data_IF_865035163260
#
_entry.id   IF_865035163260
#
_cell.length_a   1.000
_cell.length_b   1.000
_cell.length_c   1.000
_cell.angle_alpha   90.00
_cell.angle_beta   90.00
_cell.angle_gamma   90.00
#
_symmetry.space_group_name_H-M   'P 1'
#
loop_
_entity.id
_entity.type
_entity.pdbx_description
1 polymer ?
#
# COMPACT_ATOMS: atom_id res chain seq x y z
N UNK A 1 -20.60 -7.65 -3.60
CA UNK A 1 -20.22 -6.21 -3.89
C UNK A 1 -18.71 -6.56 -2.74
N UNK A 2 -17.54 -7.25 -3.73
CA UNK A 2 -16.24 -7.40 -3.25
C UNK A 2 -15.57 -6.46 -1.69
N UNK A 3 -15.64 -6.68 -0.60
CA UNK A 3 -15.23 -5.77 0.71
C UNK A 3 -13.45 -5.88 0.34
N UNK A 4 -13.42 -6.18 -0.80
CA UNK A 4 -11.51 -6.38 -0.93
C UNK A 4 -11.37 -5.46 -1.91
N UNK A 5 -10.19 -5.35 -2.11
CA UNK A 5 -9.67 -4.79 -4.06
C UNK A 5 -9.02 -5.78 -4.57
N UNK A 6 -8.99 -6.97 -3.89
CA UNK A 6 -8.66 -7.98 -4.38
C UNK A 6 -9.00 -9.30 -3.14
N UNK A 7 -8.77 -10.39 -3.83
CA UNK A 7 -9.52 -11.49 -3.20
C UNK A 7 -8.59 -12.66 -2.86
N UNK A 8 -8.08 -12.60 -1.10
CA UNK A 8 -6.89 -13.02 -0.58
C UNK A 8 -6.38 -14.83 -0.64
N UNK A 9 -8.09 -15.40 -1.12
CA UNK A 9 -8.02 -16.87 -1.72
C UNK A 9 -7.46 -16.71 -2.49
N UNK A 10 -7.56 -15.99 -3.62
CA UNK A 10 -7.18 -16.25 -5.07
C UNK A 10 -5.45 -15.86 -5.31
N UNK A 11 -5.36 -15.27 -4.30
CA UNK A 11 -3.61 -14.58 -4.26
C UNK A 11 -3.23 -15.58 -3.75
N UNK A 12 -3.16 -16.39 -2.95
CA UNK A 12 -3.02 -17.46 -1.80
C UNK A 12 -2.99 -18.55 -3.04
N UNK A 13 -3.96 -18.82 -3.90
CA UNK A 13 -4.28 -20.30 -4.58
C UNK A 13 -3.13 -20.06 -6.15
N UNK A 14 -2.74 -18.45 -6.57
CA UNK A 14 -1.82 -18.38 -7.13
C UNK A 14 -0.45 -18.38 -7.11
N UNK A 15 -0.14 -18.35 -5.96
CA UNK A 15 1.13 -17.65 -5.63
C UNK A 15 1.62 -19.62 -4.91
N UNK A 16 0.78 -20.08 -4.39
CA UNK A 16 0.74 -21.88 -3.93
C UNK A 16 1.06 -22.34 -4.94
N UNK A 17 0.51 -21.97 -6.63
CA UNK A 17 1.13 -22.90 -7.63
C UNK A 17 2.02 -22.72 -8.28
N UNK A 18 2.72 -21.35 -8.05
CA UNK A 18 4.32 -20.96 -8.33
C UNK A 18 5.24 -21.25 -7.17
N UNK A 19 4.76 -22.17 -5.97
CA UNK A 19 6.15 -23.27 -5.65
C UNK A 19 6.36 -22.66 -4.09
N UNK A 20 5.69 -21.65 -3.65
CA UNK A 20 6.34 -21.20 -2.57
C UNK A 20 5.43 -19.99 -1.95
N UNK A 21 4.32 -20.54 -1.37
CA UNK A 21 3.60 -19.17 -0.71
C UNK A 21 4.00 -18.80 0.75
N UNK A 22 5.09 -19.33 1.36
CA UNK A 22 5.84 -18.60 2.22
C UNK A 22 6.51 -17.36 2.09
N UNK A 23 7.34 -17.79 0.87
CA UNK A 23 8.22 -16.65 0.04
C UNK A 23 7.24 -15.25 -0.54
N UNK A 24 6.15 -15.71 -0.74
CA UNK A 24 4.80 -14.98 -1.46
C UNK A 24 4.10 -13.96 0.19
N UNK A 25 4.37 -14.58 1.06
CA UNK A 25 3.94 -14.02 2.32
C UNK A 25 5.08 -13.03 3.12
N UNK A 26 6.26 -13.55 2.88
CA UNK A 26 7.44 -12.23 3.39
C UNK A 26 7.28 -11.47 2.01
N UNK A 27 7.62 -11.92 1.00
CA UNK A 27 7.83 -10.66 -0.47
C UNK A 27 6.09 -9.55 -0.38
N UNK A 28 5.11 -10.36 0.22
CA UNK A 28 4.07 -8.91 0.00
C UNK A 28 4.20 -8.22 1.63
N UNK A 29 4.63 -9.03 2.32
CA UNK A 29 4.92 -8.29 3.81
C UNK A 29 6.13 -7.03 3.64
N UNK A 30 7.20 -7.58 3.22
CA UNK A 30 8.22 -6.26 3.23
C UNK A 30 7.26 -5.41 2.07
N UNK A 31 7.46 -5.63 1.00
CA UNK A 31 6.13 -4.35 0.28
C UNK A 31 5.11 -3.47 1.04
N UNK A 32 4.37 -4.06 1.49
CA UNK A 32 3.02 -3.69 1.97
C UNK A 32 4.29 -2.57 2.95
N UNK A 33 5.20 -2.17 3.56
CA UNK A 33 5.97 -1.66 4.35
C UNK A 33 6.47 -0.60 3.27
N UNK A 34 7.48 -0.44 2.43
CA UNK A 34 7.52 0.03 1.43
C UNK A 34 6.16 1.28 1.44
N UNK A 35 5.23 0.40 0.73
CA UNK A 35 4.09 1.22 0.32
C UNK A 35 3.21 1.83 1.35
N UNK A 36 3.46 1.38 2.49
CA UNK A 36 2.97 2.38 3.82
C UNK A 36 4.08 3.77 3.88
N UNK A 37 5.18 3.39 3.61
CA UNK A 37 6.16 4.50 3.68
C UNK A 37 6.31 5.39 2.80
N UNK A 38 5.74 5.19 1.57
CA UNK A 38 5.18 6.42 0.63
C UNK A 38 4.20 7.12 0.75
N UNK A 39 3.17 6.09 1.28
CA UNK A 39 2.08 6.79 1.80
C UNK A 39 2.36 8.20 2.81
N UNK A 40 3.19 8.13 3.89
CA UNK A 40 3.25 8.72 4.88
C UNK A 40 4.34 9.59 4.27
N UNK A 41 5.05 9.21 3.50
CA UNK A 41 5.52 10.60 2.75
C UNK A 41 5.05 11.29 1.96
N UNK A 42 3.85 10.83 1.06
CA UNK A 42 3.57 11.61 0.64
C UNK A 42 2.33 12.42 1.56
N UNK A 43 1.88 11.58 2.77
CA UNK A 43 0.75 12.51 3.09
C UNK A 43 1.59 14.28 4.30
N UNK A 44 2.31 13.50 4.50
CA UNK A 44 3.63 14.22 4.98
C UNK A 44 3.73 15.78 4.54
N UNK A 45 4.30 15.58 2.90
CA UNK A 45 4.98 16.47 1.84
C UNK A 45 3.66 17.44 1.81
N UNK A 46 2.17 16.75 1.71
CA UNK A 46 1.09 17.65 1.33
C UNK A 46 0.77 18.08 2.46
N UNK A 47 0.36 17.77 3.52
CA UNK A 47 0.40 18.51 4.75
C UNK A 47 1.48 19.70 5.50
N UNK A 48 2.34 20.05 4.74
CA UNK A 48 3.68 20.60 4.68
C UNK A 48 3.19 22.11 4.04
N UNK A 49 2.80 21.75 3.12
CA UNK A 49 2.32 22.79 2.10
C UNK A 49 0.75 23.64 2.63
N UNK A 50 0.36 22.87 3.04
CA UNK A 50 -1.04 23.77 3.86
C UNK A 50 -0.52 25.20 4.83
N UNK A 51 -0.78 25.92 4.70
CA UNK A 51 -0.78 27.44 5.47
C UNK A 51 -0.99 27.08 7.19
N UNK A 52 -0.62 27.10 7.80
CA UNK A 52 -1.48 26.97 9.32
C UNK A 52 -1.97 27.96 9.66
N UNK A 53 -3.83 27.64 9.52
CA UNK A 53 -4.33 28.31 10.40
C UNK A 53 -3.87 29.16 11.86
N UNK A 54 -3.82 31.03 12.03
CA UNK A 54 -2.96 31.57 13.14
C UNK A 54 -3.86 30.99 14.37
N UNK A 55 -3.26 31.02 15.80
CA UNK A 55 -2.84 30.50 16.40
C UNK A 55 -4.60 30.83 17.42
N UNK A 56 -5.74 31.31 17.03
CA UNK A 56 -6.92 32.06 17.55
C UNK A 56 -8.01 30.68 16.62
N UNK A 57 -7.77 29.24 16.83
CA UNK A 57 -8.13 28.57 15.39
C UNK A 57 -9.10 27.97 16.14
N UNK A 58 -10.11 28.91 16.29
CA UNK A 58 -11.74 28.28 15.93
C UNK A 58 -12.40 27.78 14.79
N UNK A 59 -11.49 28.23 13.63
CA UNK A 59 -11.35 27.99 12.09
C UNK A 59 -11.09 26.32 12.05
N UNK A 60 -12.18 25.87 11.61
CA UNK A 60 -11.31 24.39 10.62
C UNK A 60 -11.02 24.51 9.56
N UNK A 61 -9.65 24.13 9.50
CA UNK A 61 -8.89 24.08 8.33
C UNK A 61 -9.39 22.82 6.95
N UNK A 62 -10.22 23.23 6.45
CA UNK A 62 -10.60 22.15 5.11
C UNK A 62 -9.63 21.90 4.53
N UNK A 63 -8.73 22.29 3.67
CA UNK A 63 -7.40 21.84 3.01
C UNK A 63 -6.80 20.67 3.65
N UNK A 64 -6.33 20.74 5.20
CA UNK A 64 -6.03 19.54 6.19
C UNK A 64 -7.16 18.50 6.07
N UNK A 65 -8.80 18.60 5.87
CA UNK A 65 -9.10 17.63 6.52
C UNK A 65 -9.57 16.85 5.04
N UNK A 66 -9.34 17.66 3.73
CA UNK A 66 -9.45 17.38 2.78
C UNK A 66 -8.32 16.10 1.81
N UNK A 67 -7.02 16.76 2.72
CA UNK A 67 -5.98 15.74 2.61
C UNK A 67 -5.91 14.62 3.15
N UNK A 68 -6.83 14.38 4.52
CA UNK A 68 -7.02 13.44 5.32
C UNK A 68 -7.92 12.54 4.95
N UNK A 69 -8.86 13.22 4.23
CA UNK A 69 -10.11 12.41 3.58
C UNK A 69 -9.41 11.40 2.47
N UNK A 70 -8.79 11.82 1.48
CA UNK A 70 -7.98 11.56 0.73
C UNK A 70 -7.82 10.16 0.80
N UNK A 71 -6.29 10.10 1.69
CA UNK A 71 -5.49 9.27 2.67
C UNK A 71 -6.48 8.32 3.62
N UNK A 72 -7.79 8.49 4.02
CA UNK A 72 -8.51 7.78 4.64
C UNK A 72 -9.29 6.75 3.26
N UNK A 73 -9.59 6.79 2.25
CA UNK A 73 -9.98 6.20 1.27
C UNK A 73 -8.92 5.32 0.47
N UNK A 74 -7.67 5.48 0.84
CA UNK A 74 -6.74 4.46 0.45
C UNK A 74 -6.56 3.27 0.81
N UNK A 75 -6.71 1.93 0.35
CA UNK A 75 -7.06 0.51 0.66
C UNK A 75 -5.55 0.55 1.63
N UNK A 76 -5.66 -0.51 2.94
CA UNK A 76 -4.52 -1.17 3.96
C UNK A 76 -3.51 -1.58 2.49
N UNK A 77 -2.49 -0.68 3.25
CA UNK A 77 -0.87 -1.47 2.42
C UNK A 77 -0.73 -3.29 2.12
N UNK A 78 -1.52 -3.71 3.15
CA UNK A 78 -1.54 -5.12 2.92
C UNK A 78 -2.07 -5.67 1.55
N UNK A 79 -3.42 -4.67 1.47
CA UNK A 79 -4.10 -5.84 0.24
C UNK A 79 -3.90 -4.53 -1.03
N UNK A 80 -3.18 -3.63 -0.97
CA UNK A 80 -2.10 -2.97 -1.93
C UNK A 80 -1.25 -3.93 -2.26
N UNK A 81 -0.19 -4.41 -1.57
CA UNK A 81 0.74 -5.24 -2.00
C UNK A 81 0.52 -6.81 -2.34
N UNK A 82 -1.14 -6.99 -2.02
CA UNK A 82 -1.61 -8.41 -2.49
C UNK A 82 -1.90 -8.18 -4.18
N UNK A 83 -2.84 -7.07 -3.98
CA UNK A 83 -3.51 -6.66 -5.42
C UNK A 83 -2.07 -6.58 -6.34
N UNK A 84 -0.69 -6.21 -6.16
CA UNK A 84 0.05 -5.92 -6.87
C UNK A 84 1.31 -7.68 -7.05
N UNK A 85 0.90 -8.50 -6.27
CA UNK A 85 1.17 -9.61 -6.45
C UNK A 85 0.36 -10.47 -7.35
N UNK A 86 -0.77 -10.31 -6.79
CA UNK A 86 -1.86 -10.85 -7.97
C UNK A 86 -1.51 -10.45 -9.55
N UNK A 87 -1.37 -9.13 -9.71
CA UNK A 87 -0.78 -8.45 -10.99
C UNK A 87 -0.28 -8.70 -11.73
N UNK A 88 0.93 -9.62 -11.25
CA UNK A 88 2.24 -10.29 -11.66
C UNK A 88 3.06 -8.70 -11.61
N UNK A 89 3.46 -7.82 -10.41
CA UNK A 89 3.88 -6.32 -10.61
C UNK A 89 4.90 -7.19 -9.26
N UNK A 90 4.79 -7.60 -8.38
CA UNK A 90 5.59 -8.25 -7.62
C UNK A 90 5.98 -9.07 -7.81
N UNK A 91 7.70 -8.68 -8.28
CA UNK A 91 8.66 -9.88 -8.72
C UNK A 91 9.55 -10.50 -7.03
N UNK A 92 9.70 -11.77 -6.95
CA UNK A 92 10.56 -12.24 -5.49
C UNK A 92 11.16 -13.57 -5.85
N UNK A 93 12.00 -13.65 -5.31
CA UNK A 93 12.50 -15.50 -5.05
C UNK A 93 14.17 -15.29 -5.17
N UNK A 94 14.98 -16.51 -5.55
CA UNK A 94 16.04 -16.43 -5.03
C UNK A 94 16.98 -15.71 -6.14
N UNK A 95 17.74 -14.56 -5.64
CA UNK A 95 18.58 -13.89 -6.47
C UNK A 95 18.87 -14.65 -7.88
N UNK A 96 19.21 -15.93 -7.99
CA UNK A 96 19.99 -16.74 -9.03
C UNK A 96 18.62 -16.87 -9.92
N UNK A 97 17.22 -17.14 -9.66
CA UNK A 97 15.98 -17.12 -10.31
C UNK A 97 15.90 -15.75 -11.20
N UNK A 98 15.87 -14.64 -10.80
CA UNK A 98 15.47 -13.40 -10.59
C UNK A 98 16.29 -13.00 -11.86
N UNK A 99 17.80 -13.68 -11.88
CA UNK A 99 18.26 -12.73 -13.09
C UNK A 99 18.58 -13.31 -14.62
N UNK A 100 17.63 -14.67 -14.75
CA UNK A 100 17.26 -15.16 -15.53
C UNK A 100 15.95 -14.56 -16.55
N UNK A 101 15.27 -13.67 -15.76
CA UNK A 101 14.06 -13.03 -16.47
C UNK A 101 13.84 -12.42 -16.92
#
# INVERSE_FOLDING_TARGET
MEKYIVNPVQVRMKETAKGSVYQAIVAMGFRARQINDDIKMELNSRMADVIPTGDDSEVVNHDQLNISREFDRIPKPTFLAMKETFEDKLKFGDPKELQGL
#
